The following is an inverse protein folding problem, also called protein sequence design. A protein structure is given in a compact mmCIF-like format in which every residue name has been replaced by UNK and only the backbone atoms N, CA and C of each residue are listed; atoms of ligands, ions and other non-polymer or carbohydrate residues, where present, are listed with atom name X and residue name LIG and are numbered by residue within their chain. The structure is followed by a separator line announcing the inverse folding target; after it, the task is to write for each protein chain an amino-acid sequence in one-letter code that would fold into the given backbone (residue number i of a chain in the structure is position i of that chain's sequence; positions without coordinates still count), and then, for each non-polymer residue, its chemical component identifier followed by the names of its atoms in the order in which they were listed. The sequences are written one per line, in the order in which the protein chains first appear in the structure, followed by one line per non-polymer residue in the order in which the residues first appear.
data_IF_645599102175
#
_entry.id   IF_645599102175
#
_cell.length_a   1.000
_cell.length_b   1.000
_cell.length_c   1.000
_cell.angle_alpha   90.00
_cell.angle_beta   90.00
_cell.angle_gamma   90.00
#
_symmetry.space_group_name_H-M   'P 1'
#
loop_
_entity.id
_entity.type
_entity.pdbx_description
1 polymer ?
#
# COMPACT_ATOMS: atom_id res chain seq x y z
N UNK A 1 -6.39 14.50 23.46
CA UNK A 1 -5.76 14.87 22.10
C UNK A 1 -5.20 15.74 21.85
N UNK A 2 -4.08 15.29 21.61
CA UNK A 2 -3.31 16.29 21.05
C UNK A 2 -1.75 15.42 19.95
N UNK A 3 -2.23 16.06 18.17
CA UNK A 3 -1.52 15.77 17.35
C UNK A 3 -0.03 16.09 17.36
N UNK A 4 0.71 14.86 17.37
CA UNK A 4 1.97 14.78 17.40
C UNK A 4 2.26 15.60 16.16
N UNK A 5 2.38 16.80 15.70
CA UNK A 5 2.30 17.55 13.85
C UNK A 5 3.70 17.67 14.53
N UNK A 6 4.54 16.71 13.09
CA UNK A 6 5.46 16.97 11.90
C UNK A 6 5.49 17.98 11.65
N UNK A 7 6.12 18.98 11.70
CA UNK A 7 6.31 19.89 11.20
C UNK A 7 7.51 19.84 9.47
N UNK A 8 6.85 19.87 8.62
CA UNK A 8 7.72 20.17 7.41
C UNK A 8 8.47 21.35 6.87
N UNK A 9 9.81 21.17 6.58
CA UNK A 9 10.09 23.06 6.50
C UNK A 9 10.93 22.89 4.96
N UNK A 10 11.38 23.87 4.50
CA UNK A 10 11.96 23.86 3.37
C UNK A 10 13.39 25.09 3.62
N UNK A 11 14.64 24.29 3.95
CA UNK A 11 16.04 24.90 4.61
C UNK A 11 16.92 24.47 3.44
N UNK A 12 17.61 25.85 2.59
CA UNK A 12 19.03 25.92 2.01
C UNK A 12 19.91 25.22 3.12
N UNK A 13 21.01 24.20 2.70
CA UNK A 13 22.30 24.17 3.11
C UNK A 13 23.13 24.92 3.27
N UNK A 14 23.88 25.16 4.20
CA UNK A 14 24.81 26.64 4.30
C UNK A 14 26.21 25.25 3.84
N UNK A 15 26.96 26.04 2.56
CA UNK A 15 27.63 25.10 2.05
C UNK A 15 29.06 24.88 2.91
N UNK A 16 28.91 23.35 2.69
CA UNK A 16 30.41 22.65 3.00
C UNK A 16 31.71 23.14 1.83
N UNK A 17 32.30 23.89 2.38
CA UNK A 17 33.76 24.07 1.75
C UNK A 17 33.76 22.71 0.49
N UNK A 18 33.57 22.96 -0.82
CA UNK A 18 34.01 22.03 -1.53
C UNK A 18 35.02 22.05 -2.62
N UNK A 19 36.60 21.74 -2.50
CA UNK A 19 37.73 21.87 -3.31
C UNK A 19 37.28 21.32 -4.79
N UNK A 20 37.59 22.66 -5.84
CA UNK A 20 36.96 22.43 -7.12
C UNK A 20 38.64 21.27 -7.68
N UNK A 21 37.93 20.69 -8.63
CA UNK A 21 38.53 19.68 -9.65
C UNK A 21 37.27 20.24 -11.24
N UNK A 22 38.18 20.88 -11.95
CA UNK A 22 37.27 21.08 -13.40
C UNK A 22 37.52 20.06 -13.87
N UNK A 23 36.24 19.89 -15.32
CA UNK A 23 36.32 19.76 -16.71
C UNK A 23 35.43 19.75 -17.11
N UNK A 24 35.51 20.52 -18.03
CA UNK A 24 34.90 20.20 -19.88
C UNK A 24 33.47 20.06 -19.80
N UNK A 25 33.07 21.38 -20.80
CA UNK A 25 31.63 21.72 -21.47
C UNK A 25 31.55 20.84 -22.92
N UNK A 26 30.18 20.56 -22.75
CA UNK A 26 29.94 19.99 -24.50
C UNK A 26 28.53 20.70 -24.71
N UNK A 27 28.09 21.20 -25.13
CA UNK A 27 26.68 21.87 -25.67
C UNK A 27 26.34 20.84 -26.64
N UNK A 28 24.87 21.14 -26.13
CA UNK A 28 23.79 19.83 -27.55
C UNK A 28 22.49 20.83 -27.25
N UNK A 29 22.20 21.37 -28.54
CA UNK A 29 21.04 22.18 -29.25
C UNK A 29 19.54 21.85 -28.42
N UNK A 30 18.63 23.14 -28.57
CA UNK A 30 17.20 22.30 -27.92
C UNK A 30 16.54 21.63 -29.21
N UNK A 31 15.34 20.89 -28.44
CA UNK A 31 14.59 20.02 -29.40
C UNK A 31 12.87 20.28 -28.12
N UNK A 32 12.05 20.78 -29.03
CA UNK A 32 10.96 21.30 -28.50
C UNK A 32 10.00 19.21 -28.44
N UNK A 33 10.11 18.98 -27.14
CA UNK A 33 9.02 18.00 -26.15
C UNK A 33 7.85 17.74 -26.86
N UNK A 34 6.74 17.71 -27.61
CA UNK A 34 5.25 17.57 -27.81
C UNK A 34 4.69 16.29 -26.88
N UNK A 35 3.31 16.76 -25.86
CA UNK A 35 3.38 15.23 -25.54
C UNK A 35 2.63 13.95 -26.36
N UNK A 36 3.06 13.33 -26.03
CA UNK A 36 3.20 11.71 -26.36
C UNK A 36 2.27 11.23 -24.80
N UNK A 37 0.88 11.11 -24.84
CA UNK A 37 0.90 9.82 -24.02
C UNK A 37 1.37 8.42 -24.47
N UNK A 38 2.20 8.33 -23.26
CA UNK A 38 2.90 7.17 -23.07
C UNK A 38 1.86 5.96 -22.64
N UNK A 39 1.42 5.09 -24.14
CA UNK A 39 1.17 3.80 -23.38
C UNK A 39 1.80 2.67 -22.31
N UNK A 40 1.60 2.24 -22.03
CA UNK A 40 2.25 1.04 -21.51
C UNK A 40 2.18 0.25 -22.07
N UNK A 41 3.20 -1.20 -22.72
CA UNK A 41 3.64 -1.92 -23.55
C UNK A 41 2.98 -2.83 -23.52
N UNK A 42 1.89 -3.28 -24.57
CA UNK A 42 1.29 -4.61 -24.33
C UNK A 42 2.12 -5.64 -24.41
N UNK A 43 1.83 -6.62 -23.37
CA UNK A 43 2.71 -8.09 -23.52
C UNK A 43 1.89 -9.03 -24.27
N UNK A 44 1.92 -9.55 -25.35
CA UNK A 44 1.79 -10.57 -26.11
C UNK A 44 1.48 -11.94 -25.37
N UNK A 45 0.25 -12.17 -24.95
CA UNK A 45 0.03 -13.45 -24.57
C UNK A 45 -0.27 -14.17 -23.71
N UNK A 46 -0.96 -12.97 -22.70
CA UNK A 46 -1.41 -13.06 -21.31
C UNK A 46 -2.95 -12.84 -21.29
N UNK A 47 -3.89 -14.20 -20.51
CA UNK A 47 -4.79 -13.59 -20.92
C UNK A 47 -5.32 -12.22 -19.61
N UNK A 48 -6.24 -11.82 -20.99
CA UNK A 48 -6.14 -9.89 -20.24
C UNK A 48 -7.46 -9.81 -19.59
N UNK A 49 -8.66 -10.65 -19.62
CA UNK A 49 -9.66 -10.63 -18.76
C UNK A 49 -9.54 -11.84 -17.70
N UNK A 50 -10.10 -10.82 -16.12
CA UNK A 50 -10.08 -11.43 -14.98
C UNK A 50 -10.43 -12.91 -14.53
N UNK A 51 -11.35 -13.54 -15.43
CA UNK A 51 -11.82 -15.10 -15.63
C UNK A 51 -11.13 -15.43 -15.75
N UNK A 52 -10.21 -15.60 -17.37
CA UNK A 52 -9.11 -16.08 -17.94
C UNK A 52 -7.98 -16.13 -17.19
N UNK A 53 -7.44 -15.06 -16.34
CA UNK A 53 -6.35 -15.13 -15.89
C UNK A 53 -6.82 -15.99 -14.72
N UNK A 54 -7.80 -15.76 -13.83
CA UNK A 54 -8.24 -16.86 -12.97
C UNK A 54 -8.21 -17.69 -12.91
N UNK A 55 -8.67 -18.73 -14.11
CA UNK A 55 -8.98 -20.13 -14.53
C UNK A 55 -7.99 -20.61 -14.93
N UNK A 56 -6.67 -19.93 -15.34
CA UNK A 56 -5.34 -20.08 -15.77
C UNK A 56 -4.44 -20.29 -14.71
N UNK A 57 -4.13 -19.56 -13.55
CA UNK A 57 -3.64 -19.63 -12.50
C UNK A 57 -3.79 -19.60 -11.06
N UNK A 58 -5.13 -19.67 -10.66
CA UNK A 58 -5.64 -19.72 -9.24
C UNK A 58 -5.38 -21.15 -9.67
N UNK A 59 -5.14 -21.63 -8.31
CA UNK A 59 -5.01 -23.17 -7.29
C UNK A 59 -6.16 -23.74 -7.73
N UNK A 60 -7.65 -23.12 -7.04
CA UNK A 60 -8.98 -23.36 -7.20
C UNK A 60 -9.03 -22.88 -8.37
N UNK A 61 -9.78 -23.92 -9.46
CA UNK A 61 -10.45 -23.14 -10.77
C UNK A 61 -12.03 -22.97 -10.40
N UNK A 62 -12.52 -21.93 -11.31
CA UNK A 62 -13.84 -20.81 -10.88
C UNK A 62 -13.80 -20.18 -9.29
N UNK A 63 -12.96 -19.91 -8.95
CA UNK A 63 -12.79 -19.10 -7.74
C UNK A 63 -12.04 -17.53 -8.02
N UNK A 64 -13.15 -17.33 -8.81
CA UNK A 64 -12.32 -15.94 -8.80
C UNK A 64 -13.46 -14.68 -8.94
N UNK A 65 -14.61 -14.94 -7.82
CA UNK A 65 -15.69 -14.09 -7.59
C UNK A 65 -16.14 -14.25 -6.09
N UNK A 66 -16.41 -13.27 -5.55
CA UNK A 66 -16.44 -13.01 -4.38
C UNK A 66 -17.22 -14.35 -3.31
N UNK A 67 -16.15 -14.31 -2.53
CA UNK A 67 -17.25 -15.54 -1.16
C UNK A 67 -16.37 -15.07 0.14
N UNK A 68 -16.95 -15.63 1.44
CA UNK A 68 -16.91 -15.38 2.52
C UNK A 68 -16.36 -16.96 3.19
N UNK A 69 -15.37 -17.20 2.99
CA UNK A 69 -14.89 -18.96 3.09
C UNK A 69 -13.02 -19.16 3.34
N UNK A 70 -12.82 -19.77 4.03
CA UNK A 70 -11.67 -19.58 4.61
C UNK A 70 -10.73 -20.31 2.67
N UNK A 71 -9.88 -19.89 2.32
CA UNK A 71 -8.75 -20.61 1.32
C UNK A 71 -8.28 -21.72 1.82
N UNK A 72 -8.51 -22.98 1.47
CA UNK A 72 -7.77 -24.17 1.44
C UNK A 72 -6.54 -23.50 1.02
N UNK A 73 -6.04 -22.82 0.33
CA UNK A 73 -4.71 -22.45 -0.40
C UNK A 73 -4.95 -21.31 -0.77
N UNK A 74 -3.59 -20.46 -1.16
CA UNK A 74 -3.71 -19.18 -1.53
C UNK A 74 -4.30 -19.02 -2.98
N UNK A 75 -4.79 -17.84 -3.81
CA UNK A 75 -5.37 -18.28 -5.20
C UNK A 75 -4.01 -18.68 -6.12
N UNK A 76 -2.41 -18.04 -5.99
CA UNK A 76 -1.58 -18.12 -6.80
C UNK A 76 -0.91 -19.05 -6.17
N UNK A 77 -0.06 -20.20 -6.45
CA UNK A 77 1.09 -20.84 -6.31
C UNK A 77 2.21 -20.06 -5.75
N UNK A 78 2.18 -20.55 -4.23
CA UNK A 78 3.69 -20.06 -3.16
C UNK A 78 4.73 -21.33 -3.23
N UNK A 79 6.53 -20.89 -3.35
CA UNK A 79 7.15 -21.52 -3.19
C UNK A 79 7.60 -21.54 -2.04
N UNK A 80 7.69 -20.58 -1.26
CA UNK A 80 7.86 -20.65 0.11
C UNK A 80 6.70 -20.92 1.24
N UNK A 81 6.86 -21.29 1.94
CA UNK A 81 5.70 -21.94 3.40
C UNK A 81 5.68 -20.00 4.32
N UNK A 82 6.36 -19.41 4.11
CA UNK A 82 5.81 -17.82 4.77
C UNK A 82 5.54 -17.71 3.84
N UNK A 83 5.56 -17.44 2.08
CA UNK A 83 4.88 -16.43 1.58
C UNK A 83 3.12 -17.51 1.67
N UNK A 84 3.50 -18.47 1.39
CA UNK A 84 2.03 -19.29 1.55
C UNK A 84 0.87 -18.85 2.85
N UNK A 85 1.58 -18.73 4.09
CA UNK A 85 1.21 -18.44 5.34
C UNK A 85 0.30 -16.95 5.39
N UNK A 86 1.57 -16.01 5.09
CA UNK A 86 1.26 -14.61 4.71
C UNK A 86 -0.08 -14.32 3.87
N UNK A 87 -0.28 -15.20 2.93
CA UNK A 87 -0.79 -15.08 1.47
C UNK A 87 -2.76 -15.68 2.42
N UNK A 88 -2.38 -16.74 3.10
CA UNK A 88 -3.84 -16.90 4.06
C UNK A 88 -4.36 -15.81 5.11
N UNK A 89 -2.76 -15.57 5.72
CA UNK A 89 -3.59 -14.47 6.86
C UNK A 89 -3.63 -13.22 6.16
N UNK A 90 -3.26 -12.88 5.03
CA UNK A 90 -3.87 -11.39 4.03
C UNK A 90 -5.50 -11.76 3.53
N UNK A 91 -6.02 -12.94 3.45
CA UNK A 91 -6.86 -13.25 2.90
C UNK A 91 -8.34 -12.77 4.26
N UNK A 92 -7.58 -13.18 5.03
CA UNK A 92 -8.60 -13.29 6.87
C UNK A 92 -8.15 -11.38 6.98
N UNK A 93 -7.29 -10.71 6.92
CA UNK A 93 -7.03 -9.33 7.30
C UNK A 93 -7.99 -9.11 6.47
N UNK A 94 -8.28 -8.88 4.98
CA UNK A 94 -8.69 -8.21 4.06
C UNK A 94 -10.16 -8.75 4.14
N UNK A 95 -10.74 -9.71 4.45
CA UNK A 95 -12.22 -10.02 4.66
C UNK A 95 -12.83 -8.76 6.23
N UNK A 96 -11.76 -8.94 7.01
CA UNK A 96 -11.94 -8.23 8.32
C UNK A 96 -11.96 -6.52 7.87
N UNK A 97 -10.68 -6.02 6.99
CA UNK A 97 -10.76 -4.48 6.50
C UNK A 97 -12.55 -4.57 6.05
N UNK A 98 -12.70 -5.83 4.60
CA UNK A 98 -14.27 -5.45 4.22
C UNK A 98 -15.21 -5.35 4.90
N UNK A 99 -14.92 -5.83 6.14
CA UNK A 99 -15.98 -6.10 6.89
C UNK A 99 -17.06 -7.49 6.26
N UNK A 100 -16.53 -8.35 5.99
CA UNK A 100 -17.06 -9.72 5.20
C UNK A 100 -16.93 -10.73 6.45
N UNK A 101 -15.58 -10.45 7.05
CA UNK A 101 -15.59 -11.34 8.45
C UNK A 101 -15.63 -10.29 9.65
N UNK A 102 -16.08 -10.38 10.97
CA UNK A 102 -15.89 -9.60 11.81
C UNK A 102 -14.65 -9.58 13.11
N UNK A 103 -14.76 -8.94 13.14
CA UNK A 103 -13.54 -8.63 14.64
C UNK A 103 -13.70 -9.71 15.83
N UNK A 104 -12.67 -10.07 16.48
CA UNK A 104 -13.16 -10.78 17.41
C UNK A 104 -13.50 -10.03 18.67
N UNK A 105 -14.71 -10.50 19.61
CA UNK A 105 -15.15 -9.34 20.19
C UNK A 105 -14.54 -9.08 21.58
N UNK A 106 -13.25 -10.00 22.30
CA UNK A 106 -12.49 -9.92 23.22
C UNK A 106 -11.32 -8.93 23.62
N UNK A 107 -11.35 -7.88 22.57
CA UNK A 107 -10.98 -6.55 22.59
C UNK A 107 -10.24 -6.26 23.54
N UNK A 108 -10.83 -5.96 24.47
CA UNK A 108 -11.16 -4.90 25.76
C UNK A 108 -9.98 -5.22 27.00
N UNK A 109 -8.82 -5.95 26.54
CA UNK A 109 -7.46 -5.34 26.93
C UNK A 109 -6.55 -4.52 26.36
N UNK A 110 -7.24 -3.55 26.73
CA UNK A 110 -6.51 -2.01 26.66
C UNK A 110 -4.94 -1.99 26.93
N UNK A 111 -4.13 -2.57 26.19
CA UNK A 111 -2.70 -2.58 26.14
C UNK A 111 -2.20 -1.07 26.10
N UNK A 112 -1.67 -0.72 26.86
CA UNK A 112 -1.07 0.25 27.74
C UNK A 112 -0.52 1.32 26.21
N UNK A 113 -0.72 2.18 25.48
CA UNK A 113 -0.09 3.00 25.04
C UNK A 113 1.41 3.10 24.54
N UNK A 114 2.15 1.93 23.99
CA UNK A 114 3.42 2.35 23.87
C UNK A 114 4.28 0.86 23.87
N UNK A 115 3.80 -0.46 24.56
CA UNK A 115 4.01 -1.74 24.64
C UNK A 115 4.22 -2.45 22.75
N UNK A 116 3.06 -1.80 22.12
CA UNK A 116 2.55 -2.73 21.30
C UNK A 116 3.87 -2.46 19.95
N UNK A 117 4.68 -3.32 18.84
CA UNK A 117 5.35 -3.08 18.59
C UNK A 117 4.86 -2.77 17.25
N UNK A 118 5.36 -1.88 16.30
CA UNK A 118 5.49 -1.09 15.30
C UNK A 118 5.11 -1.97 14.02
N UNK A 119 3.71 -1.96 13.35
CA UNK A 119 3.73 -3.07 12.45
C UNK A 119 4.43 -3.28 11.46
N UNK A 120 5.12 -2.43 10.87
CA UNK A 120 6.51 -2.97 10.00
C UNK A 120 7.64 -3.89 11.04
N UNK A 121 7.82 -3.39 12.52
CA UNK A 121 9.04 -4.68 13.30
C UNK A 121 7.91 -6.27 13.00
N UNK A 122 6.16 -6.32 13.14
CA UNK A 122 5.92 -7.52 13.15
C UNK A 122 6.06 -8.21 11.67
N UNK A 123 5.74 -7.55 10.65
CA UNK A 123 6.02 -7.93 9.62
C UNK A 123 7.16 -8.45 9.01
N UNK A 124 7.99 -7.70 9.39
CA UNK A 124 9.50 -7.86 8.86
C UNK A 124 10.45 -9.31 10.15
N UNK A 125 9.67 -9.79 11.48
CA UNK A 125 9.92 -10.35 12.04
C UNK A 125 9.35 -11.64 11.41
N UNK A 126 7.83 -11.60 11.32
CA UNK A 126 7.58 -13.10 10.72
C UNK A 126 8.29 -14.04 9.66
N UNK A 127 9.14 -12.60 8.47
CA UNK A 127 9.44 -13.62 7.34
C UNK A 127 11.16 -13.90 7.96
N UNK A 128 11.65 -13.51 9.14
CA UNK A 128 12.34 -14.13 9.30
C UNK A 128 12.22 -15.21 10.28
N UNK A 129 11.48 -15.83 10.29
CA UNK A 129 11.15 -17.35 11.08
C UNK A 129 11.20 -18.08 9.67
N UNK A 130 11.39 -19.46 9.93
CA UNK A 130 11.01 -20.19 9.08
C UNK A 130 10.33 -21.08 9.19
N UNK A 131 9.37 -21.29 8.21
CA UNK A 131 7.71 -22.21 8.54
C UNK A 131 7.93 -23.56 7.75
N UNK A 132 7.75 -24.62 8.58
CA UNK A 132 6.92 -26.13 7.84
C UNK A 132 6.02 -26.39 7.20
N UNK A 133 5.86 -27.66 6.97
CA UNK A 133 4.46 -27.80 6.48
C UNK A 133 3.27 -27.91 8.05
N UNK A 134 3.65 -28.36 9.07
CA UNK A 134 3.05 -28.10 10.04
C UNK A 134 2.97 -26.79 10.83
N UNK A 135 3.70 -26.13 10.82
CA UNK A 135 3.30 -24.09 10.31
C UNK A 135 1.81 -24.61 9.76
N UNK A 136 1.73 -24.29 8.48
CA UNK A 136 1.09 -24.69 7.60
C UNK A 136 -0.31 -25.24 8.21
N UNK A 137 -0.01 -26.43 8.25
CA UNK A 137 -1.35 -27.26 9.05
C UNK A 137 -2.25 -26.50 9.86
N UNK A 138 -1.58 -26.47 10.85
CA UNK A 138 -1.63 -25.64 12.71
C UNK A 138 -2.99 -24.35 11.90
N UNK A 139 -1.95 -23.54 10.72
CA UNK A 139 -3.14 -22.61 11.02
C UNK A 139 -3.41 -22.36 9.85
N UNK A 140 -4.43 -23.85 9.01
CA UNK A 140 -5.46 -24.18 7.98
C UNK A 140 -6.14 -24.47 9.21
N UNK A 141 -5.98 -24.89 10.26
CA UNK A 141 -7.21 -25.54 11.30
C UNK A 141 -7.61 -24.62 12.19
N UNK A 142 -6.60 -23.30 12.61
CA UNK A 142 -7.31 -22.52 13.32
C UNK A 142 -8.24 -21.45 12.32
N UNK A 143 -7.87 -21.09 11.19
CA UNK A 143 -8.52 -20.25 10.18
C UNK A 143 -9.93 -21.15 10.32
N UNK A 144 -10.03 -22.44 9.63
CA UNK A 144 -11.64 -23.26 10.08
C UNK A 144 -12.34 -23.17 11.30
N UNK A 145 -11.66 -23.34 12.32
CA UNK A 145 -12.14 -23.01 13.26
C UNK A 145 -12.61 -21.51 13.51
N UNK A 146 -11.90 -20.57 13.00
CA UNK A 146 -12.37 -19.09 13.11
C UNK A 146 -13.42 -18.53 11.93
N UNK A 147 -13.55 -19.71 11.13
CA UNK A 147 -14.91 -19.13 10.46
C UNK A 147 -15.77 -20.01 10.33
N UNK A 148 -15.89 -21.02 11.68
CA UNK A 148 -16.82 -21.69 12.24
C UNK A 148 -17.59 -20.77 13.68
N UNK A 149 -16.57 -20.17 14.16
CA UNK A 149 -17.49 -19.12 15.45
C UNK A 149 -16.34 -17.82 15.27
N UNK A 150 -16.39 -16.96 13.93
CA UNK A 150 -15.79 -16.02 14.61
C UNK A 150 -15.42 -15.03 15.17
N UNK A 151 -16.20 -15.05 16.54
CA UNK A 151 -16.57 -14.13 17.68
C UNK A 151 -15.55 -14.55 18.71
N UNK A 152 -15.56 -16.33 19.10
CA UNK A 152 -14.82 -17.17 20.29
C UNK A 152 -13.27 -17.63 19.28
N UNK A 153 -13.15 -17.77 18.40
CA UNK A 153 -11.97 -18.87 17.90
C UNK A 153 -10.76 -17.98 18.26
N UNK A 154 -9.78 -18.59 18.97
CA UNK A 154 -9.04 -18.41 19.38
C UNK A 154 -7.66 -18.07 18.38
N UNK A 155 -7.63 -16.98 17.58
CA UNK A 155 -6.37 -16.51 16.67
C UNK A 155 -5.23 -16.24 16.54
N UNK A 156 -4.40 -16.81 18.31
CA UNK A 156 -3.63 -15.96 18.66
C UNK A 156 -2.33 -16.62 18.11
N UNK A 157 -1.27 -16.32 17.87
CA UNK A 157 -0.13 -16.78 17.38
C UNK A 157 -0.16 -17.61 16.38
N UNK A 158 -1.32 -17.33 15.53
CA UNK A 158 -1.40 -17.58 13.76
C UNK A 158 0.24 -16.68 13.49
N UNK A 159 1.16 -17.17 12.45
CA UNK A 159 1.87 -16.39 11.82
C UNK A 159 1.13 -15.37 10.67
N UNK A 160 1.42 -14.19 10.26
CA UNK A 160 1.34 -12.82 9.87
C UNK A 160 -0.10 -12.11 10.46
N UNK A 161 -1.35 -13.02 10.88
CA UNK A 161 -2.56 -12.21 11.43
C UNK A 161 -2.10 -11.34 12.49
N UNK A 162 -2.20 -10.57 12.18
CA UNK A 162 -2.78 -8.89 12.83
C UNK A 162 -2.90 -9.37 14.33
N UNK A 163 -2.92 -8.53 15.15
CA UNK A 163 -3.67 -8.76 16.84
C UNK A 163 -5.44 -8.66 16.61
N UNK A 164 -5.75 -9.25 17.12
CA UNK A 164 -7.11 -9.05 17.24
C UNK A 164 -7.64 -7.28 17.71
N UNK A 165 -6.89 -6.47 18.67
CA UNK A 165 -6.90 -5.43 19.30
C UNK A 165 -6.67 -4.22 18.40
N UNK A 166 -5.70 -4.64 17.02
CA UNK A 166 -5.50 -3.85 15.58
C UNK A 166 -6.55 -2.96 14.73
N UNK A 167 -6.20 -1.75 15.49
CA UNK A 167 -7.40 -0.71 14.36
C UNK A 167 -7.57 -0.79 12.76
N UNK A 168 -8.39 -0.71 12.38
CA UNK A 168 -8.75 -0.70 11.08
C UNK A 168 -7.30 -0.11 10.13
N UNK A 169 -6.75 0.79 10.54
CA UNK A 169 -5.39 1.18 10.03
C UNK A 169 -3.82 0.59 10.13
N UNK A 170 -4.03 -0.56 11.26
CA UNK A 170 -3.35 -1.37 11.29
C UNK A 170 -3.33 -2.48 10.37
N UNK A 171 -4.73 -3.09 10.36
CA UNK A 171 -4.99 -3.83 9.52
C UNK A 171 -4.56 -3.65 7.90
N UNK A 172 -5.00 -2.12 7.65
CA UNK A 172 -4.51 -1.77 6.40
C UNK A 172 -2.96 -2.16 6.10
N UNK A 173 -2.21 -1.36 7.20
CA UNK A 173 -0.90 -1.28 6.89
C UNK A 173 -0.41 -2.35 6.67
N UNK A 174 -0.92 -3.95 7.77
CA UNK A 174 -0.26 -4.58 8.03
C UNK A 174 0.06 -5.41 6.15
N UNK A 175 -1.61 -5.33 5.80
CA UNK A 175 -1.54 -6.13 4.37
C UNK A 175 -0.59 -4.82 3.04
N UNK A 176 -0.43 -3.77 3.40
CA UNK A 176 0.46 -3.23 2.56
C UNK A 176 2.05 -3.38 2.93
N UNK A 177 2.51 -3.52 4.36
CA UNK A 177 3.83 -3.68 4.35
C UNK A 177 3.90 -5.17 3.97
N UNK A 178 2.78 -6.24 4.05
CA UNK A 178 3.23 -7.85 3.46
C UNK A 178 3.86 -7.77 1.72
N UNK A 179 2.79 -6.19 0.81
CA UNK A 179 3.51 -6.57 -0.23
C UNK A 179 4.63 -5.18 -0.10
N UNK A 180 4.87 -4.33 0.24
CA UNK A 180 5.97 -3.76 0.54
C UNK A 180 7.77 -4.70 0.33
N UNK A 181 7.48 -4.96 1.68
CA UNK A 181 8.54 -6.01 2.03
C UNK A 181 8.94 -7.64 1.32
N UNK A 182 7.46 -7.86 0.55
CA UNK A 182 7.59 -9.46 0.06
C UNK A 182 7.03 -9.11 -1.30
N UNK A 183 7.82 -8.85 -2.50
CA UNK A 183 7.01 -8.84 -3.57
C UNK A 183 6.50 -9.88 -4.02
N UNK A 184 7.13 -11.26 -3.71
CA UNK A 184 6.37 -12.70 -3.99
C UNK A 184 4.94 -12.85 -3.41
N UNK A 185 4.57 -11.48 -2.78
CA UNK A 185 3.02 -12.13 -2.35
C UNK A 185 2.18 -10.63 -2.75
N UNK A 186 2.63 -9.63 -3.67
CA UNK A 186 1.87 -9.06 -4.18
C UNK A 186 0.37 -8.72 -5.54
N UNK A 187 1.36 -9.89 -6.12
CA UNK A 187 0.28 -9.89 -6.91
C UNK A 187 -1.31 -11.03 -6.13
N UNK A 188 -0.91 -11.68 -5.28
CA UNK A 188 -1.89 -12.14 -3.99
C UNK A 188 -2.74 -11.33 -3.90
N UNK A 189 -2.05 -10.47 -3.27
CA UNK A 189 -2.84 -9.55 -2.61
C UNK A 189 -3.95 -8.73 -3.29
N UNK A 190 -3.63 -8.36 -4.55
CA UNK A 190 -3.99 -7.86 -5.84
C UNK A 190 -5.26 -8.88 -6.08
N UNK A 191 -5.03 -9.79 -6.38
CA UNK A 191 -6.16 -11.27 -6.72
C UNK A 191 -6.95 -11.27 -6.01
N UNK A 192 -6.72 -11.12 -4.56
CA UNK A 192 -7.58 -11.39 -3.13
C UNK A 192 -8.43 -10.06 -2.99
N UNK A 193 -8.11 -9.09 -3.30
CA UNK A 193 -9.08 -8.00 -3.34
C UNK A 193 -10.16 -7.86 -4.97
N UNK A 194 -9.36 -8.11 -6.46
CA UNK A 194 -9.74 -8.33 -7.19
C UNK A 194 -11.33 -9.39 -7.29
N UNK A 195 -10.81 -10.37 -6.30
CA UNK A 195 -11.88 -11.33 -5.92
C UNK A 195 -12.83 -10.91 -5.63
N UNK A 196 -12.64 -10.08 -4.22
CA UNK A 196 -13.54 -10.03 -3.35
C UNK A 196 -14.67 -8.82 -4.11
N UNK A 197 -13.81 -8.07 -4.58
CA UNK A 197 -15.02 -7.18 -5.93
C UNK A 197 -15.73 -7.54 -7.17
N UNK A 198 -15.52 -8.71 -7.52
CA UNK A 198 -16.24 -9.68 -8.35
C UNK A 198 -17.04 -10.41 -7.44
N UNK A 199 -18.67 -9.56 -8.60
CA UNK A 199 -19.68 -10.05 -7.94
C UNK A 199 -20.20 -10.01 -5.98
N UNK A 200 -19.37 -8.81 -5.93
CA UNK A 200 -19.57 -8.29 -4.23
C UNK A 200 -21.36 -8.10 -3.85
N UNK A 201 -22.19 -8.44 -3.22
CA UNK A 201 -22.92 -8.53 -2.96
C UNK A 201 -23.27 -6.78 -2.10
N UNK A 202 -22.48 -7.11 -1.34
CA UNK A 202 -22.17 -5.62 -0.39
C UNK A 202 -21.53 -4.36 -0.99
N UNK A 203 -22.69 -3.45 -0.86
CA UNK A 203 -21.78 -2.57 -1.94
C UNK A 203 -20.90 -1.37 -0.45
N UNK A 204 -21.12 -1.62 0.85
CA UNK A 204 -20.02 -1.62 1.70
C UNK A 204 -18.87 -2.44 1.56
N UNK A 205 -18.44 -3.54 1.27
CA UNK A 205 -17.63 -4.08 1.22
C UNK A 205 -16.44 -3.93 0.25
N UNK A 206 -17.76 -3.63 -0.93
CA UNK A 206 -16.76 -3.02 -2.21
C UNK A 206 -16.25 -1.74 -2.52
N UNK A 207 -17.09 -0.82 -1.16
CA UNK A 207 -16.38 0.39 -1.41
C UNK A 207 -15.05 0.22 -0.33
N UNK A 208 -14.95 -0.53 0.25
CA UNK A 208 -14.25 -0.75 1.43
C UNK A 208 -12.69 -1.79 0.40
N UNK A 209 -13.27 -2.25 -0.26
CA UNK A 209 -12.01 -3.18 -1.49
C UNK A 209 -11.44 -2.21 -2.25
N UNK A 210 -12.44 -1.55 -2.87
CA UNK A 210 -11.67 -0.02 -3.47
C UNK A 210 -10.76 1.20 -2.62
N UNK A 211 -11.07 1.44 -1.69
CA UNK A 211 -10.26 2.01 -0.63
C UNK A 211 -9.00 1.00 -0.79
N UNK A 212 -9.17 -0.17 -0.67
CA UNK A 212 -8.27 -0.88 -0.02
C UNK A 212 -6.79 -1.03 -0.80
N UNK A 213 -7.40 -1.20 -2.52
CA UNK A 213 -6.74 -0.48 -3.81
C UNK A 213 -5.77 0.14 -4.27
N UNK A 214 -6.79 1.20 -3.47
CA UNK A 214 -5.84 2.38 -3.80
C UNK A 214 -4.52 2.47 -2.69
N UNK A 215 -4.77 1.80 -1.37
CA UNK A 215 -3.76 1.72 -0.78
C UNK A 215 -2.55 0.57 -1.03
N UNK A 216 -3.21 -0.27 -1.83
CA UNK A 216 -2.04 -1.00 -2.84
C UNK A 216 -1.21 -0.01 -3.73
N UNK A 217 -2.21 0.48 -4.51
CA UNK A 217 -1.12 1.37 -5.50
C UNK A 217 -1.08 2.11 -5.29
N UNK A 218 -0.95 2.98 -3.97
CA UNK A 218 -0.28 3.94 -3.70
C UNK A 218 1.08 3.48 -2.56
N UNK A 219 1.08 1.73 -2.33
CA UNK A 219 2.68 1.70 -1.92
C UNK A 219 3.59 0.63 -2.48
N UNK A 220 2.43 -0.83 -3.84
CA UNK A 220 3.57 -1.14 -4.62
C UNK A 220 2.76 -1.24 -5.73
N UNK A 221 2.98 -1.60 -6.75
CA UNK A 221 2.50 -1.82 -7.76
C UNK A 221 2.93 -3.61 -8.14
N UNK A 222 1.63 -4.44 -8.97
CA UNK A 222 1.75 -5.44 -8.82
C UNK A 222 2.44 -5.73 -9.70
N UNK A 223 3.47 -7.03 -10.02
CA UNK A 223 4.35 -7.77 -10.91
C UNK A 223 3.65 -7.22 -12.24
N UNK A 224 4.74 -7.44 -13.29
CA UNK A 224 4.78 -7.41 -14.72
C UNK A 224 3.96 -8.78 -15.24
N UNK A 225 3.85 -9.89 -14.45
CA UNK A 225 2.92 -10.98 -14.74
C UNK A 225 1.62 -10.68 -14.53
N UNK A 226 1.07 -9.73 -13.71
CA UNK A 226 -0.09 -9.45 -13.52
C UNK A 226 -0.78 -8.27 -13.68
N UNK A 227 0.53 -6.91 -14.32
CA UNK A 227 -0.08 -5.73 -14.54
C UNK A 227 -1.26 -5.54 -15.72
N UNK A 228 -1.04 -6.35 -16.50
CA UNK A 228 -1.82 -6.33 -18.24
C UNK A 228 -3.59 -7.31 -17.63
N UNK A 229 -3.48 -8.42 -16.71
CA UNK A 229 -4.76 -8.36 -16.36
C UNK A 229 -5.72 -7.46 -15.22
N UNK A 230 -4.48 -6.95 -14.13
CA UNK A 230 -5.07 -6.17 -13.34
C UNK A 230 -5.61 -4.78 -13.96
N UNK A 231 -4.83 -4.22 -14.65
CA UNK A 231 -5.25 -2.58 -16.03
C UNK A 231 -6.50 -3.25 -16.29
N UNK A 232 -6.92 -4.21 -16.82
CA UNK A 232 -7.89 -4.70 -17.93
C UNK A 232 -8.99 -4.82 -16.81
N UNK A 233 -8.80 -5.54 -15.88
CA UNK A 233 -9.96 -5.26 -14.59
C UNK A 233 -10.58 -3.98 -14.17
N UNK A 234 -9.28 -2.69 -13.84
CA UNK A 234 -9.59 -1.82 -13.97
C UNK A 234 -10.65 -0.93 -14.99
N UNK A 235 -10.48 -0.96 -16.47
CA UNK A 235 -10.95 -1.21 -17.22
C UNK A 235 -12.31 -1.19 -17.37
N UNK A 236 -12.75 -2.30 -16.93
CA UNK A 236 -13.89 -3.29 -16.59
C UNK A 236 -14.62 -2.92 -15.68
N UNK A 237 -13.95 -1.95 -14.79
CA UNK A 237 -14.66 -1.34 -13.08
C UNK A 237 -15.19 -0.15 -13.53
N UNK A 238 -16.21 0.12 -12.24
CA UNK A 238 -16.99 1.85 -12.35
C UNK A 238 -15.69 2.64 -12.57
N UNK A 239 -15.74 3.35 -13.58
CA UNK A 239 -14.54 4.97 -13.90
C UNK A 239 -14.41 5.40 -11.80
N UNK A 240 -15.79 5.84 -11.34
CA UNK A 240 -15.82 6.30 -10.28
C UNK A 240 -14.33 6.27 -8.83
N UNK A 241 -14.22 4.47 -8.93
CA UNK A 241 -13.03 4.30 -8.26
C UNK A 241 -12.03 3.63 -9.07
N UNK A 242 -11.98 3.04 -10.53
CA UNK A 242 -11.09 2.80 -10.72
C UNK A 242 -9.78 3.91 -11.73
N UNK A 243 -10.50 5.03 -11.59
CA UNK A 243 -9.78 6.41 -12.42
C UNK A 243 -8.91 6.76 -11.31
N UNK A 244 -8.83 6.39 -9.96
CA UNK A 244 -7.97 6.88 -9.34
C UNK A 244 -7.14 5.67 -8.70
N UNK A 245 -7.78 4.63 -8.70
CA UNK A 245 -6.48 3.69 -8.52
C UNK A 245 -5.46 3.44 -9.61
N UNK A 246 -5.87 3.35 -10.81
CA UNK A 246 -5.06 3.64 -12.47
C UNK A 246 -3.83 5.19 -12.32
N UNK A 247 -4.39 6.12 -11.58
CA UNK A 247 -3.59 7.39 -11.85
C UNK A 247 -2.74 6.87 -10.70
N UNK A 248 -2.89 7.22 -9.34
CA UNK A 248 -1.90 6.25 -8.15
C UNK A 248 -1.06 5.25 -8.82
N UNK A 249 -1.24 4.41 -9.56
CA UNK A 249 -0.55 3.16 -9.95
C UNK A 249 0.42 3.53 -11.08
N UNK A 250 0.19 4.47 -12.24
CA UNK A 250 0.88 5.22 -13.12
C UNK A 250 1.98 6.26 -12.05
N UNK A 251 1.66 6.86 -10.93
CA UNK A 251 2.76 7.31 -10.35
C UNK A 251 3.71 6.55 -9.59
N UNK A 252 3.28 5.32 -9.07
CA UNK A 252 3.81 4.10 -8.15
C UNK A 252 4.62 3.66 -9.37
N UNK A 253 4.58 3.08 -10.65
CA UNK A 253 4.94 2.60 -11.35
C UNK A 253 6.40 3.75 -11.41
N UNK A 254 6.19 4.51 -11.72
CA UNK A 254 7.29 5.56 -12.36
C UNK A 254 8.50 5.92 -10.96
N UNK A 255 7.61 6.37 -9.58
CA UNK A 255 8.20 6.86 -8.70
C UNK A 255 9.15 5.04 -7.68
N UNK A 256 8.52 4.08 -8.00
CA UNK A 256 8.61 2.65 -7.63
C UNK A 256 8.33 2.74 -6.24
N UNK A 257 8.33 1.34 -5.48
CA UNK A 257 7.69 0.92 -4.48
C UNK A 257 8.32 1.86 -3.23
N UNK A 258 7.70 2.27 -2.04
CA UNK A 258 7.26 2.86 -0.78
C UNK A 258 8.35 2.00 0.15
N UNK A 259 9.57 2.76 1.27
CA UNK A 259 9.68 2.03 1.92
C UNK A 259 8.77 1.59 3.04
N UNK A 260 7.52 2.52 3.55
CA UNK A 260 6.71 2.22 4.45
C UNK A 260 5.24 2.14 3.87
N UNK A 261 4.57 1.57 4.43
CA UNK A 261 2.84 1.44 4.94
C UNK A 261 1.92 2.86 4.45
N UNK A 262 1.02 2.93 4.41
CA UNK A 262 0.34 4.43 4.41
C UNK A 262 0.02 4.99 5.50
N UNK A 263 0.06 6.18 5.72
CA UNK A 263 -0.35 7.16 6.90
C UNK A 263 -1.50 7.23 7.16
N UNK A 264 -1.93 7.26 8.46
CA UNK A 264 -3.19 7.81 8.96
C UNK A 264 -4.03 8.90 7.92
N UNK A 265 -3.71 9.68 7.46
CA UNK A 265 -3.70 10.86 6.17
C UNK A 265 -4.01 10.48 5.04
N UNK A 266 -3.34 9.19 4.48
CA UNK A 266 -3.80 8.74 3.23
C UNK A 266 -4.73 7.93 3.19
N UNK A 267 -5.25 7.14 4.29
CA UNK A 267 -6.39 6.41 4.78
C UNK A 267 -7.36 7.26 4.47
N UNK A 268 -7.46 8.63 5.28
CA UNK A 268 -8.11 9.34 5.38
C UNK A 268 -8.86 10.05 3.98
N UNK A 269 -7.60 10.21 3.08
CA UNK A 269 -7.78 11.10 2.02
C UNK A 269 -8.58 10.12 1.15
N UNK A 270 -8.10 8.90 1.01
CA UNK A 270 -8.78 7.69 0.40
C UNK A 270 -9.78 7.69 0.32
N UNK A 271 -10.21 7.10 2.03
CA UNK A 271 -11.42 6.96 2.76
C UNK A 271 -12.89 8.08 2.26
N UNK A 272 -12.48 8.87 1.83
CA UNK A 272 -13.46 10.49 2.29
C UNK A 272 -13.00 11.12 1.15
N UNK A 273 -12.56 11.23 0.16
CA UNK A 273 -12.25 11.23 -1.27
C UNK A 273 -11.57 12.98 -1.68
N UNK A 274 -10.57 13.18 -0.20
CA UNK A 274 -9.90 14.70 -0.07
C UNK A 274 -8.77 14.24 -0.85
N UNK A 275 -8.41 15.46 -1.09
CA UNK A 275 -6.74 15.44 -1.18
C UNK A 275 -5.82 15.48 0.13
N UNK A 276 -4.49 14.94 -0.29
CA UNK A 276 -3.66 15.56 1.21
C UNK A 276 -3.15 16.75 0.77
N UNK A 277 -3.27 17.47 1.75
CA UNK A 277 -2.55 19.10 1.57
C UNK A 277 -1.78 19.27 3.17
N UNK A 278 -0.24 19.12 2.43
CA UNK A 278 0.75 19.50 3.63
C UNK A 278 1.12 20.48 3.74
N UNK A 279 1.12 21.37 5.42
CA UNK A 279 1.89 22.66 5.30
C UNK A 279 2.98 22.32 5.37
N UNK A 280 3.79 23.49 5.12
CA UNK A 280 5.28 24.21 4.55
C UNK A 280 5.58 24.61 5.59
N UNK A 281 6.39 25.05 5.99
CA UNK A 281 6.65 26.10 6.82
C UNK A 281 8.14 26.50 6.00
N UNK A 282 8.49 27.76 5.53
CA UNK A 282 9.18 28.49 5.00
C UNK A 282 10.39 29.35 6.07
N UNK A 283 11.33 29.45 5.75
CA UNK A 283 12.30 30.07 6.58
C UNK A 283 12.06 31.35 7.03
N UNK A 284 11.45 31.80 6.01
CA UNK A 284 10.49 33.67 6.22
C UNK A 284 9.39 33.31 6.91
N UNK A 285 9.12 32.70 7.67
CA UNK A 285 7.98 32.23 9.12
C UNK A 285 6.38 32.54 7.69
N UNK A 286 6.89 32.25 6.82
CA UNK A 286 5.37 32.11 6.48
C UNK A 286 5.17 30.53 5.96
N UNK A 287 3.80 30.22 5.98
CA UNK A 287 3.06 28.83 5.79
C UNK A 287 3.08 28.34 4.25
N UNK A 288 2.31 27.52 3.99
CA UNK A 288 2.00 26.90 2.06
C UNK A 288 1.46 25.69 2.27
N UNK A 289 -0.39 25.15 2.02
CA UNK A 289 -0.43 24.11 1.89
C UNK A 289 -0.20 24.09 0.40
N UNK A 290 0.50 22.86 0.65
CA UNK A 290 1.00 22.00 -0.58
C UNK A 290 0.44 20.89 -0.79
N UNK A 291 0.00 20.60 -2.28
CA UNK A 291 -1.02 19.57 -2.82
C UNK A 291 0.20 18.48 -3.01
N UNK A 292 -0.92 17.19 -2.31
CA UNK A 292 0.26 15.55 -2.25
C UNK A 292 -0.51 14.50 -2.45
N UNK A 293 0.31 13.32 -3.10
CA UNK A 293 -0.28 11.94 -2.76
C UNK A 293 0.45 11.18 -2.22
N UNK A 294 0.32 9.79 -2.66
CA UNK A 294 1.06 8.98 -1.77
C UNK A 294 2.33 8.57 -2.92
N UNK A 295 2.97 8.95 -4.06
CA UNK A 295 4.01 9.11 -4.68
C UNK A 295 4.73 10.33 -4.50
N UNK A 296 3.85 11.35 -3.88
CA UNK A 296 4.89 12.80 -4.59
C UNK A 296 6.13 12.87 -3.54
N UNK A 297 7.10 13.08 -4.29
CA UNK A 297 8.49 13.34 -3.68
C UNK A 297 8.57 14.61 -3.20
N UNK A 298 10.02 14.80 -3.00
CA UNK A 298 10.78 15.58 -2.06
C UNK A 298 10.81 16.72 -3.15
N UNK A 299 11.11 16.13 -4.51
CA UNK A 299 11.44 17.26 -5.59
C UNK A 299 10.54 17.67 -6.59
N UNK A 300 9.55 17.04 -6.22
CA UNK A 300 7.80 17.65 -6.86
C UNK A 300 7.52 18.89 -5.48
N UNK A 301 7.53 18.27 -4.53
CA UNK A 301 7.51 19.81 -3.41
C UNK A 301 8.30 20.40 -3.45
N UNK A 302 9.30 20.68 -4.00
CA UNK A 302 10.32 21.74 -3.81
C UNK A 302 10.02 22.39 -5.14
N UNK A 303 10.00 21.44 -6.05
CA UNK A 303 9.30 22.43 -7.49
C UNK A 303 7.78 23.16 -7.47
N UNK A 304 6.98 22.34 -6.56
CA UNK A 304 5.50 23.35 -6.90
C UNK A 304 5.82 24.35 -5.91
N UNK A 305 7.03 24.66 -4.59
CA UNK A 305 6.82 25.57 -3.66
C UNK A 305 7.53 26.82 -4.23
N UNK A 306 8.58 26.57 -4.70
CA UNK A 306 9.62 27.38 -5.39
C UNK A 306 8.78 27.92 -6.82
N UNK A 307 7.71 27.23 -7.78
CA UNK A 307 6.78 27.58 -8.81
C UNK A 307 6.21 29.07 -8.09
N UNK A 308 5.47 28.85 -6.73
CA UNK A 308 4.22 29.52 -5.88
C UNK A 308 4.90 30.67 -5.31
N UNK A 309 6.40 30.82 -4.55
CA UNK A 309 7.33 31.76 -4.13
C UNK A 309 7.94 32.26 -5.37
N UNK A 310 8.06 32.12 -6.89
CA UNK A 310 8.62 33.04 -7.68
C UNK A 310 9.81 32.59 -7.89
N UNK A 311 10.86 31.68 -7.19
CA UNK A 311 11.83 30.95 -6.89
C UNK A 311 12.34 30.65 -8.15
N UNK A 312 13.42 31.50 -8.75
CA UNK A 312 14.34 30.86 -9.93
C UNK A 312 14.61 29.77 -10.13
N UNK A 313 15.73 29.73 -8.55
CA UNK A 313 16.75 28.84 -8.86
C UNK A 313 16.46 27.72 -7.84
N UNK A 314 15.27 27.09 -7.67
CA UNK A 314 15.48 25.88 -6.36
C UNK A 314 16.19 24.59 -6.30
N UNK A 315 17.70 24.83 -7.27
CA UNK A 315 18.60 23.99 -6.59
C UNK A 315 19.41 24.13 -5.24
N UNK A 316 19.65 22.98 -4.38
CA UNK A 316 19.94 23.21 -2.68
C UNK A 316 18.73 23.20 -2.01
N UNK A 317 17.64 23.13 -2.26
CA UNK A 317 16.28 23.65 -1.53
C UNK A 317 15.86 22.11 -1.38
N UNK A 318 15.92 21.75 -0.25
CA UNK A 318 15.47 20.70 0.57
C UNK A 318 14.37 20.72 1.38
N UNK A 319 14.14 19.36 2.11
CA UNK A 319 12.63 19.77 3.07
C UNK A 319 13.00 18.48 4.03
N UNK A 320 12.84 19.40 5.66
CA UNK A 320 13.27 18.42 6.61
C UNK A 320 11.53 18.38 7.27
N UNK A 321 11.83 17.22 8.23
CA UNK A 321 10.70 17.01 8.92
C UNK A 321 10.80 17.25 10.42
N UNK A 322 10.94 17.83 10.97
CA UNK A 322 10.92 17.84 12.82
C UNK A 322 9.59 17.28 13.28
N UNK A 323 10.01 16.60 13.65
CA UNK A 323 9.42 15.85 15.04
C UNK A 323 9.31 16.34 16.09
N UNK A 324 8.46 16.79 17.38
CA UNK A 324 7.99 17.28 18.39
C UNK A 324 8.68 16.08 19.43
N UNK A 325 9.57 15.93 20.13
CA UNK A 325 9.16 14.84 20.97
C UNK A 325 8.52 15.54 22.13
N UNK A 326 7.29 14.83 22.79
CA UNK A 326 7.27 15.09 24.26
C UNK A 326 8.71 14.86 25.09
N UNK A 327 8.60 16.42 25.24
CA UNK A 327 9.33 16.56 26.70
C UNK A 327 8.90 15.79 27.77
N UNK A 328 9.61 14.70 28.62
CA UNK A 328 8.99 13.91 29.30
C UNK A 328 9.09 14.67 30.87
#
# INVERSE_FOLDING_TARGET
MSETGAKIQMVRPVAAKRTQTAETSSTVSDEKSSQSSQDIPDVKGQPTTWALFAQSLFQVRGSHSYCCAVLPNPLLPKKEKGDHLASLASWVTILRIMGDLPDSEYGDNIELAGTTPPVIACVKQNFHRKYGKKDVDEAQKKYTELFKDPAHAEVKDIPFLPSNSASMLDKVQYVCGLGIYRPEIRDELYCQVCKQLTNNPSRNSTVRGWVLLLMFAGSFSPTERFSPCFLQFLRDSPPVFASRVEKLLRRTFIVGTRGYPPSWLEFQAAKNGKPILIPVALMNNHRMLVNSDSATTVQEICRQIAHRTNLKDPAGFSIYITLQQKAS
#
